data_IF_020408730353
#
_entry.id   IF_020408730353
#
_cell.length_a   1.000
_cell.length_b   1.000
_cell.length_c   1.000
_cell.angle_alpha   90.00
_cell.angle_beta   90.00
_cell.angle_gamma   90.00
#
_symmetry.space_group_name_H-M   'P 1'
#
loop_
_entity.id
_entity.type
_entity.pdbx_description
1 polymer ?
#
# COMPACT_ATOMS: atom_id res chain seq x y z
N UNK A 1 -2.99 -22.97 -2.50
CA UNK A 1 -3.92 -21.73 -1.96
C UNK A 1 -4.44 -20.39 -3.27
N UNK A 2 -4.90 -19.63 -3.16
CA UNK A 2 -5.50 -18.84 -3.89
C UNK A 2 -4.91 -17.55 -3.72
N UNK A 3 -4.14 -16.38 -4.34
CA UNK A 3 -4.07 -15.10 -4.36
C UNK A 3 -5.10 -14.20 -5.08
N UNK A 4 -5.59 -13.08 -4.11
CA UNK A 4 -7.01 -12.68 -4.77
C UNK A 4 -6.27 -11.16 -5.10
N UNK A 5 -5.98 -10.46 -5.26
CA UNK A 5 -5.43 -9.21 -5.57
C UNK A 5 -6.69 -8.01 -6.18
N UNK A 6 -6.99 -7.20 -5.11
CA UNK A 6 -8.12 -6.25 -4.86
C UNK A 6 -7.62 -5.08 -4.74
N UNK A 7 -5.88 -4.89 -4.81
CA UNK A 7 -6.05 -3.35 -5.49
C UNK A 7 -6.14 -3.28 -6.88
N UNK A 8 -6.06 -1.89 -7.02
CA UNK A 8 -6.93 -0.80 -8.27
C UNK A 8 -5.42 -1.44 -9.55
N UNK A 9 -4.27 -2.06 -9.11
CA UNK A 9 -3.69 -2.95 -9.98
C UNK A 9 -3.03 -4.22 -10.00
N UNK A 10 -3.21 -4.67 -10.31
CA UNK A 10 -2.26 -6.55 -10.15
C UNK A 10 -1.51 -6.69 -10.86
N UNK A 11 -0.47 -5.93 -10.29
CA UNK A 11 0.99 -6.39 -10.27
C UNK A 11 1.87 -6.70 -9.35
N UNK A 12 1.75 -8.46 -9.36
CA UNK A 12 2.86 -9.31 -8.50
C UNK A 12 3.75 -9.76 -9.91
N UNK A 13 4.93 -9.67 -8.90
CA UNK A 13 5.89 -10.48 -9.53
C UNK A 13 6.41 -11.72 -9.07
N UNK A 14 6.72 -12.88 -10.21
CA UNK A 14 6.46 -14.16 -10.05
C UNK A 14 7.48 -14.53 -8.74
N UNK A 15 8.24 -13.48 -8.33
CA UNK A 15 8.35 -14.32 -7.09
C UNK A 15 7.82 -14.26 -5.85
N UNK A 16 7.42 -12.71 -5.79
CA UNK A 16 6.08 -12.41 -4.87
C UNK A 16 5.00 -13.50 -4.89
N UNK A 17 4.38 -13.81 -5.81
CA UNK A 17 3.40 -14.94 -6.28
C UNK A 17 4.07 -16.09 -5.51
N UNK A 18 4.79 -16.48 -6.14
CA UNK A 18 5.55 -17.85 -5.31
C UNK A 18 5.70 -17.72 -3.71
N UNK A 19 6.40 -17.02 -3.26
CA UNK A 19 6.86 -16.58 -1.27
C UNK A 19 5.13 -16.83 -1.24
N UNK A 20 4.10 -15.35 -1.27
CA UNK A 20 3.00 -15.70 -1.17
C UNK A 20 2.26 -17.15 -1.36
N UNK A 21 2.43 -17.83 -1.83
CA UNK A 21 2.08 -19.16 -2.05
C UNK A 21 2.44 -20.36 -0.90
N UNK A 22 4.14 -20.32 -1.33
CA UNK A 22 4.57 -20.68 -0.38
C UNK A 22 4.34 -21.14 1.45
N UNK A 23 4.24 -19.55 1.30
CA UNK A 23 4.13 -19.57 3.01
C UNK A 23 2.58 -19.70 3.32
N UNK A 24 1.50 -19.65 2.46
CA UNK A 24 0.01 -19.32 2.65
C UNK A 24 -0.44 -21.11 2.44
N UNK A 25 0.32 -21.72 1.93
CA UNK A 25 0.05 -23.10 2.14
C UNK A 25 1.11 -24.45 3.18
N UNK A 26 2.20 -23.32 3.85
CA UNK A 26 2.99 -23.66 4.73
C UNK A 26 1.84 -23.63 6.05
N UNK A 27 1.25 -22.18 6.32
CA UNK A 27 0.34 -22.13 7.24
C UNK A 27 -0.84 -22.18 7.05
N UNK A 28 -1.47 -23.18 6.10
CA UNK A 28 -2.65 -23.45 5.53
C UNK A 28 -4.07 -22.30 5.71
N UNK A 29 -3.86 -21.50 4.62
CA UNK A 29 -4.38 -20.50 4.00
C UNK A 29 -5.40 -20.87 2.87
N UNK A 30 -6.27 -20.86 2.72
CA UNK A 30 -6.79 -21.16 1.68
C UNK A 30 -6.56 -20.07 0.34
N UNK A 31 -6.83 -18.69 0.98
CA UNK A 31 -6.93 -17.15 0.29
C UNK A 31 -5.72 -16.63 0.85
N UNK A 32 -5.10 -15.46 0.36
CA UNK A 32 -4.20 -14.66 0.74
C UNK A 32 -4.57 -13.58 -0.27
N UNK A 33 -5.16 -12.09 1.03
CA UNK A 33 -5.74 -10.79 -0.16
C UNK A 33 -5.13 -9.97 -0.30
N UNK A 34 -4.20 -9.76 -1.26
CA UNK A 34 -2.96 -8.56 -1.41
C UNK A 34 -4.36 -7.18 -1.75
N UNK A 35 -4.19 -6.15 -1.33
CA UNK A 35 -4.74 -5.03 -1.26
C UNK A 35 -4.20 -3.69 -1.71
N UNK A 36 -2.83 -3.59 -1.52
CA UNK A 36 -2.27 -3.11 -2.45
C UNK A 36 -0.92 -3.57 -3.03
N UNK A 37 -0.93 -3.00 -4.55
CA UNK A 37 0.36 -3.24 -5.32
C UNK A 37 1.10 -2.23 -5.81
N UNK A 38 1.75 -2.07 -7.01
CA UNK A 38 2.12 -0.53 -7.36
C UNK A 38 1.14 0.31 -7.66
N UNK A 39 1.07 1.65 -7.56
CA UNK A 39 -0.02 2.47 -7.72
C UNK A 39 0.61 3.67 -9.05
N UNK A 40 -0.07 4.17 -9.70
CA UNK A 40 0.59 4.66 -10.67
C UNK A 40 0.13 6.06 -10.12
N UNK A 41 0.83 7.40 -10.25
CA UNK A 41 0.25 8.76 -9.39
C UNK A 41 -1.19 9.36 -9.53
N UNK A 42 -2.00 8.56 -10.43
CA UNK A 42 -3.55 8.85 -10.72
C UNK A 42 -3.74 8.20 -9.32
N UNK A 43 -3.50 7.09 -9.62
CA UNK A 43 -4.49 6.23 -8.35
C UNK A 43 -3.95 6.14 -7.31
N UNK A 44 -2.64 6.86 -6.92
CA UNK A 44 -1.81 7.45 -5.99
C UNK A 44 -3.08 8.77 -4.88
N UNK A 45 -2.87 9.40 -5.71
CA UNK A 45 -3.99 10.80 -5.60
C UNK A 45 -5.36 10.38 -5.58
N UNK A 46 -5.82 9.56 -5.92
CA UNK A 46 -7.22 9.45 -5.86
C UNK A 46 -7.42 8.89 -4.85
N UNK A 47 -6.39 7.52 -4.07
CA UNK A 47 -6.70 7.13 -2.99
C UNK A 47 -6.53 8.03 -1.86
N UNK A 48 -5.44 9.31 -1.93
CA UNK A 48 -5.42 9.99 -0.98
C UNK A 48 -6.75 10.89 -0.78
N UNK A 49 -6.88 11.32 -2.23
CA UNK A 49 -8.35 11.96 -2.10
C UNK A 49 -9.28 11.57 -1.41
N UNK A 50 -9.98 9.56 -2.00
CA UNK A 50 -10.73 9.78 -1.21
C UNK A 50 -10.74 9.36 0.58
N UNK A 51 -9.40 9.31 0.79
CA UNK A 51 -9.03 9.52 2.43
C UNK A 51 -9.56 10.54 2.85
N UNK A 52 -9.22 11.83 2.41
CA UNK A 52 -9.54 13.29 3.00
C UNK A 52 -11.06 13.42 2.61
N UNK A 53 -11.80 12.65 1.91
CA UNK A 53 -13.24 12.91 1.94
C UNK A 53 -14.18 12.12 2.72
N UNK A 54 -13.15 11.14 2.80
CA UNK A 54 -14.26 9.98 4.09
C UNK A 54 -13.61 10.33 5.68
N UNK A 55 -12.53 11.38 5.60
CA UNK A 55 -11.86 12.18 6.67
C UNK A 55 -10.84 10.75 7.45
N UNK A 56 -10.56 9.79 6.50
CA UNK A 56 -9.46 8.73 7.18
C UNK A 56 -8.20 9.68 7.33
N UNK A 57 -7.83 9.54 9.23
CA UNK A 57 -6.67 9.84 9.06
C UNK A 57 -5.29 9.24 8.93
N UNK A 58 -5.04 9.15 7.87
CA UNK A 58 -3.48 8.42 6.62
C UNK A 58 -2.53 9.33 7.45
N UNK A 59 -1.47 9.26 8.32
CA UNK A 59 0.01 10.03 8.33
C UNK A 59 0.36 9.65 7.23
N UNK A 60 1.03 10.97 6.28
CA UNK A 60 1.83 10.40 5.28
C UNK A 60 3.35 11.32 5.85
N UNK A 61 4.31 10.67 5.00
CA UNK A 61 5.84 11.63 5.17
C UNK A 61 5.72 13.21 4.64
N UNK A 62 6.71 13.83 4.77
CA UNK A 62 6.49 15.61 4.46
C UNK A 62 6.01 15.50 3.00
N UNK A 63 6.64 14.46 1.75
CA UNK A 63 5.79 14.34 0.60
C UNK A 63 4.30 14.03 0.52
N UNK A 64 3.98 13.42 1.13
CA UNK A 64 2.40 12.89 1.06
C UNK A 64 1.66 14.07 1.52
N UNK A 65 2.48 14.78 2.52
CA UNK A 65 1.32 15.77 3.25
C UNK A 65 1.52 17.45 2.38
N UNK A 66 2.45 17.51 1.44
CA UNK A 66 2.29 18.55 0.97
C UNK A 66 1.32 17.91 -0.15
N UNK A 67 0.89 16.84 -0.67
CA UNK A 67 0.08 16.46 -1.41
C UNK A 67 -1.94 16.74 -1.05
N UNK A 68 -1.47 16.18 0.43
CA UNK A 68 -2.89 16.38 0.92
C UNK A 68 -3.26 17.64 1.57
N UNK A 69 -2.29 18.78 1.32
CA UNK A 69 -2.80 20.11 1.71
C UNK A 69 -3.11 20.81 0.85
N UNK A 70 -2.36 20.14 -0.60
CA UNK A 70 -2.83 21.21 -1.85
C UNK A 70 -3.89 20.52 -2.26
N UNK A 71 -4.89 19.04 -1.76
CA UNK A 71 -5.83 18.71 -2.07
C UNK A 71 -6.98 19.65 -1.05
N UNK A 72 -6.56 19.32 0.30
CA UNK A 72 -7.69 20.47 1.52
C UNK A 72 -7.65 21.61 0.46
N UNK A 73 -6.47 22.22 0.42
CA UNK A 73 -6.74 23.99 -0.08
C UNK A 73 -7.63 23.99 -1.23
N UNK A 74 -7.73 23.20 -2.39
CA UNK A 74 -8.70 22.89 -3.23
C UNK A 74 -9.70 22.71 -3.21
N UNK A 75 -10.08 21.70 -1.99
CA UNK A 75 -11.37 21.33 -1.79
C UNK A 75 -11.81 23.07 -1.07
N UNK A 76 -11.40 23.64 -0.21
CA UNK A 76 -11.84 24.66 0.34
C UNK A 76 -12.33 26.08 -0.07
N UNK A 77 -11.34 25.51 -1.76
CA UNK A 77 -12.10 27.16 -2.76
C UNK A 77 -13.34 26.22 -3.73
N UNK A 78 -13.84 25.13 -3.23
CA UNK A 78 -14.76 24.70 -3.82
C UNK A 78 -14.47 24.09 -5.19
N UNK A 79 -13.17 23.74 -5.69
CA UNK A 79 -12.53 23.14 -6.47
C UNK A 79 -13.07 22.31 -7.19
N UNK A 80 -13.42 21.82 -8.49
CA UNK A 80 -13.86 20.09 -9.05
C UNK A 80 -13.05 19.47 -8.74
N UNK A 81 -13.72 18.17 -8.28
CA UNK A 81 -13.00 16.95 -7.73
C UNK A 81 -11.80 16.09 -8.95
N UNK A 82 -12.51 16.50 -10.34
CA UNK A 82 -11.01 15.87 -11.32
C UNK A 82 -9.72 17.34 -11.20
N UNK A 83 -10.32 18.23 -11.09
CA UNK A 83 -9.01 19.52 -11.23
C UNK A 83 -8.41 19.15 -10.16
N UNK A 84 -9.08 18.92 -8.66
CA UNK A 84 -8.39 18.42 -7.39
C UNK A 84 -7.21 17.00 -8.01
N UNK A 85 -7.72 16.60 -8.39
CA UNK A 85 -7.02 15.06 -8.64
C UNK A 85 -5.73 15.05 -9.77
N UNK A 86 -5.76 15.82 -11.34
CA UNK A 86 -5.05 16.90 -11.76
C UNK A 86 -4.01 17.27 -11.05
N UNK A 87 -4.58 18.00 -10.66
CA UNK A 87 -3.61 18.80 -9.58
C UNK A 87 -2.23 18.26 -8.35
N UNK A 88 -2.94 17.23 -7.81
CA UNK A 88 -2.42 16.00 -7.41
C UNK A 88 -1.59 15.23 -7.92
N UNK A 89 -1.58 14.63 -9.06
CA UNK A 89 -0.92 13.59 -9.75
C UNK A 89 0.53 14.76 -10.62
N UNK A 90 -0.04 15.87 -10.34
CA UNK A 90 1.28 16.99 -11.40
C UNK A 90 2.15 17.19 -9.81
N UNK A 91 1.64 17.40 -8.82
CA UNK A 91 2.55 17.52 -7.70
C UNK A 91 2.98 16.46 -7.03
N UNK A 92 2.39 14.94 -7.43
CA UNK A 92 3.13 13.52 -6.79
C UNK A 92 4.40 13.61 -8.05
N UNK A 93 4.25 13.58 -9.47
CA UNK A 93 4.96 14.02 -10.00
C UNK A 93 6.48 14.76 -10.39
N UNK A 94 5.91 15.85 -9.46
CA UNK A 94 6.55 17.04 -9.58
C UNK A 94 8.05 16.64 -8.32
N UNK A 95 7.22 15.52 -6.76
CA UNK A 95 8.13 15.25 -5.94
C UNK A 95 8.57 14.04 -6.35
N UNK A 96 8.26 13.31 -6.93
CA UNK A 96 8.86 11.81 -7.49
C UNK A 96 10.22 12.32 -8.44
N UNK A 97 10.30 13.40 -9.37
CA UNK A 97 11.11 13.97 -10.16
C UNK A 97 12.64 14.46 -8.87
N UNK A 98 12.56 14.89 -7.98
CA UNK A 98 13.21 15.65 -7.06
C UNK A 98 13.49 14.15 -5.81
N UNK A 99 13.36 13.17 -6.13
CA UNK A 99 13.47 12.53 -5.24
C UNK A 99 12.72 11.73 -4.03
N UNK A 100 11.70 12.53 -4.22
CA UNK A 100 10.58 12.48 -2.72
C UNK A 100 9.40 11.58 -3.40
N UNK A 101 9.63 10.24 -2.61
CA UNK A 101 8.36 9.44 -2.05
C UNK A 101 6.94 9.77 -1.46
N UNK A 102 6.01 10.24 -2.31
CA UNK A 102 4.37 10.41 -1.80
C UNK A 102 4.13 9.09 -0.98
N UNK A 103 4.24 8.03 -1.41
CA UNK A 103 4.23 6.48 -0.89
C UNK A 103 5.04 5.90 -1.31
N UNK A 104 5.33 4.39 -0.65
CA UNK A 104 6.12 3.42 -1.27
C UNK A 104 5.21 2.66 -2.05
N UNK A 105 4.28 2.52 -2.70
CA UNK A 105 3.61 1.97 -3.58
C UNK A 105 3.55 2.97 -4.79
N UNK A 106 3.99 3.68 -5.11
CA UNK A 106 4.21 5.19 -5.59
C UNK A 106 5.50 5.16 -5.84
N UNK A 107 5.94 4.50 -6.93
CA UNK A 107 7.44 4.39 -7.32
C UNK A 107 7.18 3.85 -8.38
N UNK A 108 8.52 4.34 -9.24
CA UNK A 108 8.76 4.02 -10.95
C UNK A 108 8.66 2.52 -10.87
N UNK A 109 8.23 2.00 -12.40
CA UNK A 109 7.81 0.82 -12.62
C UNK A 109 9.02 -0.27 -12.55
N UNK A 110 10.38 0.39 -13.06
CA UNK A 110 11.73 -0.53 -13.23
C UNK A 110 12.23 -0.74 -11.76
N UNK A 111 11.93 0.06 -10.64
CA UNK A 111 11.84 -0.09 -9.58
C UNK A 111 11.11 -0.88 -8.40
N UNK A 112 9.90 -1.03 -8.88
CA UNK A 112 8.62 -1.90 -8.89
C UNK A 112 9.04 -3.42 -8.95
N UNK A 113 9.50 -3.81 -10.18
CA UNK A 113 9.98 -4.76 -10.76
C UNK A 113 11.42 -5.06 -9.88
N UNK A 114 12.01 -4.36 -9.26
CA UNK A 114 13.34 -5.44 -8.69
C UNK A 114 12.28 -5.65 -7.05
N UNK A 115 11.92 -4.34 -7.17
CA UNK A 115 11.18 -4.74 -5.52
C UNK A 115 9.45 -5.05 -5.38
N UNK A 116 9.06 -5.57 -5.28
CA UNK A 116 7.26 -5.88 -5.32
C UNK A 116 7.07 -5.51 -3.66
N UNK A 117 6.30 -3.99 -4.04
CA UNK A 117 5.95 -3.57 -2.31
C UNK A 117 4.24 -3.64 -2.41
N UNK A 118 3.97 -4.71 -1.48
CA UNK A 118 2.48 -5.31 -1.26
C UNK A 118 1.86 -4.90 0.07
N UNK A 119 0.49 -4.45 0.46
CA UNK A 119 0.28 -5.08 1.52
C UNK A 119 -1.04 -5.94 1.46
N UNK A 120 -0.38 -7.18 1.91
CA UNK A 120 -2.06 -8.39 2.70
C UNK A 120 -2.89 -7.87 3.52
N UNK A 121 -3.96 -8.20 3.37
CA UNK A 121 -5.11 -7.82 4.32
C UNK A 121 -4.78 -8.50 5.63
N UNK A 122 -4.80 -8.46 6.66
CA UNK A 122 -4.58 -8.78 8.08
C UNK A 122 -6.62 -9.82 8.19
N UNK A 123 -7.58 -8.29 8.01
CA UNK A 123 -8.65 -8.75 8.20
C UNK A 123 -9.19 -10.04 7.67
N UNK A 124 -8.89 -10.09 6.43
CA UNK A 124 -9.51 -10.83 5.53
C UNK A 124 -8.91 -12.47 5.95
N UNK A 125 -7.55 -12.79 7.20
CA UNK A 125 -6.95 -13.80 7.18
C UNK A 125 -7.36 -14.13 8.64
N UNK A 126 -7.66 -15.83 8.76
CA UNK A 126 -8.17 -15.89 9.96
C UNK A 126 -7.22 -15.96 11.28
N UNK A 127 -7.82 -15.67 12.33
CA UNK A 127 -7.03 -14.84 13.60
C UNK A 127 -6.38 -15.38 13.98
N UNK A 128 -6.32 -17.01 13.79
CA UNK A 128 -4.85 -18.18 14.34
C UNK A 128 -3.99 -18.03 13.54
N UNK A 129 -3.77 -17.57 12.23
CA UNK A 129 -3.29 -18.04 11.07
C UNK A 129 -2.18 -16.71 11.09
N UNK A 130 -2.83 -15.09 11.78
CA UNK A 130 -2.24 -14.58 10.98
C UNK A 130 -0.60 -14.24 11.86
N UNK A 131 -0.45 -14.62 12.64
CA UNK A 131 0.82 -14.55 13.34
C UNK A 131 2.08 -15.63 12.53
N UNK A 132 1.33 -16.97 12.46
CA UNK A 132 2.12 -17.46 11.42
C UNK A 132 2.34 -17.25 10.37
N UNK A 133 1.62 -16.43 9.95
CA UNK A 133 2.31 -16.09 8.34
C UNK A 133 3.10 -15.22 8.78
N UNK A 134 2.87 -14.23 9.39
CA UNK A 134 3.66 -13.14 9.41
C UNK A 134 4.97 -13.71 9.56
N UNK A 135 5.16 -14.64 10.96
CA UNK A 135 6.30 -14.92 11.28
C UNK A 135 7.08 -15.91 9.86
N UNK A 136 6.27 -16.64 9.61
CA UNK A 136 7.06 -17.39 8.09
C UNK A 136 7.05 -16.30 6.74
N UNK A 137 6.56 -15.35 6.93
CA UNK A 137 7.32 -14.05 6.07
C UNK A 137 8.41 -13.34 5.92
N UNK A 138 8.14 -13.06 7.49
CA UNK A 138 9.82 -12.65 8.01
C UNK A 138 10.80 -13.49 7.98
N UNK A 139 10.62 -15.11 7.73
CA UNK A 139 11.62 -16.17 7.88
C UNK A 139 11.87 -16.23 6.34
N UNK A 140 11.40 -15.44 5.22
CA UNK A 140 11.79 -15.60 3.62
C UNK A 140 13.10 -14.49 3.35
N UNK A 141 14.25 -15.08 2.72
CA UNK A 141 15.10 -14.35 2.34
C UNK A 141 14.43 -13.46 1.25
N UNK A 142 13.77 -13.50 0.70
CA UNK A 142 13.35 -12.67 -0.46
C UNK A 142 12.28 -11.41 0.06
N UNK A 143 12.21 -11.80 0.97
CA UNK A 143 11.48 -10.37 2.35
C UNK A 143 11.86 -9.49 2.52
N UNK A 144 12.80 -8.43 2.19
CA UNK A 144 13.24 -7.33 2.23
C UNK A 144 13.09 -6.59 3.73
N UNK A 145 11.72 -6.59 3.77
CA UNK A 145 11.07 -5.46 4.25
C UNK A 145 9.70 -5.87 5.17
N UNK A 146 9.57 -5.77 6.61
CA UNK A 146 8.00 -5.98 7.12
C UNK A 146 7.68 -4.98 7.91
N UNK A 147 6.52 -4.24 7.63
CA UNK A 147 6.04 -3.48 8.37
C UNK A 147 4.04 -4.04 8.92
N UNK A 148 4.59 -4.43 10.23
CA UNK A 148 3.47 -4.90 10.96
C UNK A 148 2.21 -3.70 11.37
N UNK A 149 1.04 -4.49 11.03
CA UNK A 149 -0.20 -3.17 11.20
C UNK A 149 0.68 -3.36 12.75
N UNK A 150 0.06 -1.76 13.08
CA UNK A 150 0.74 -1.09 13.93
C UNK A 150 -0.74 -1.26 15.04
N UNK A 151 0.41 -2.06 16.52
CA UNK A 151 -1.05 -3.10 16.84
C UNK A 151 -2.04 -1.57 17.59
N UNK A 152 -3.24 -2.46 17.47
CA UNK A 152 -4.53 -1.65 17.70
C UNK A 152 -4.53 -0.21 19.02
N UNK A 153 -3.09 -0.32 20.10
CA UNK A 153 -3.43 0.29 21.07
C UNK A 153 -2.57 1.78 20.62
N UNK A 154 -2.27 1.73 19.11
CA UNK A 154 -2.20 3.50 19.27
C UNK A 154 -3.56 4.15 19.44
N UNK A 155 -3.47 5.01 20.01
CA UNK A 155 -5.11 5.55 20.23
C UNK A 155 -5.15 6.75 19.12
N UNK A 156 -6.88 6.55 18.62
CA UNK A 156 -7.08 7.62 17.71
C UNK A 156 -6.90 7.06 16.24
N UNK A 157 -6.50 5.76 15.86
CA UNK A 157 -6.42 5.30 14.42
C UNK A 157 -7.14 4.39 14.10
N UNK A 158 -8.58 4.38 13.59
CA UNK A 158 -9.26 3.63 12.92
C UNK A 158 -8.48 3.21 11.45
N UNK A 159 -7.72 2.36 11.57
CA UNK A 159 -7.62 1.61 10.36
C UNK A 159 -8.14 0.77 9.81
N UNK A 160 -8.82 1.92 8.83
CA UNK A 160 -10.03 0.77 8.71
C UNK A 160 -10.09 -0.76 7.70
N UNK A 161 -8.83 -1.13 7.43
CA UNK A 161 -8.16 -2.09 7.14
C UNK A 161 -6.33 -2.39 7.79
N UNK A 162 -6.00 -2.82 8.79
CA UNK A 162 -4.57 -3.35 9.25
C UNK A 162 -4.25 -3.64 8.12
N UNK A 163 -3.13 -3.48 7.35
CA UNK A 163 -2.34 -4.51 6.23
C UNK A 163 -1.52 -4.62 6.90
N UNK A 164 -0.42 -6.10 6.32
CA UNK A 164 0.85 -6.20 6.47
C UNK A 164 1.01 -5.73 5.53
N UNK A 165 2.02 -4.54 5.74
CA UNK A 165 3.42 -3.90 4.53
C UNK A 165 4.45 -5.25 4.09
N UNK A 166 4.66 -5.81 3.01
CA UNK A 166 5.84 -6.27 2.91
C UNK A 166 7.03 -5.94 1.45
N UNK A 167 7.87 -5.59 1.41
CA UNK A 167 8.77 -5.18 0.45
C UNK A 167 9.64 -6.73 -0.05
N UNK A 168 9.30 -6.89 -1.28
CA UNK A 168 9.61 -8.21 -2.00
C UNK A 168 10.96 -8.46 -2.64
N UNK A 169 12.38 -9.01 -3.14
CA UNK A 169 13.12 -9.03 -3.82
C UNK A 169 12.23 -9.81 -5.10
N UNK A 170 12.35 -9.16 -6.38
CA UNK A 170 12.38 -9.70 -7.52
C UNK A 170 13.52 -11.16 -8.11
N UNK A 171 14.53 -10.47 -7.58
CA UNK A 171 15.87 -11.70 -8.08
C UNK A 171 15.63 -13.03 -8.11
#
# INVERSE_FOLDING_TARGET
MNIKVTASTNRLGETTKKVLTEVGDKVGLEEVVVTSTLRTPLAQAEAMLSNIEQNRLIRYKWAGEEVNNLARSLRGKKVERKQIIEAMVAKIKELSKSGNRVSKHCVAEEEYDKYNIIDVSYLAMAEDKREDFLKAMIARKEVAKVIQPISRKLQGYDAAEPAMHFEINQA
#
